data_IF_724879549002
#
_entry.id   IF_724879549002
#
_cell.length_a   1.000
_cell.length_b   1.000
_cell.length_c   1.000
_cell.angle_alpha   90.00
_cell.angle_beta   90.00
_cell.angle_gamma   90.00
#
_symmetry.space_group_name_H-M   'P 1'
#
loop_
_entity.id
_entity.type
_entity.pdbx_description
1 polymer ?
#
# COMPACT_ATOMS: atom_id res chain seq x y z
N UNK A 1 -46.44 -51.71 50.08
CA UNK A 1 -48.01 -51.45 51.03
C UNK A 1 -47.53 -50.21 49.76
N UNK A 2 -49.46 -49.83 49.30
CA UNK A 2 -50.35 -48.85 49.30
C UNK A 2 -49.67 -48.39 47.94
N UNK A 3 -50.07 -48.59 46.75
CA UNK A 3 -51.60 -47.75 45.78
C UNK A 3 -52.01 -46.16 46.40
N UNK A 4 -52.25 -45.95 45.01
CA UNK A 4 -53.42 -45.27 45.02
C UNK A 4 -53.04 -44.20 44.08
N UNK A 5 -53.40 -44.79 42.39
CA UNK A 5 -54.66 -44.64 41.83
C UNK A 5 -55.16 -42.86 41.67
N UNK A 6 -55.48 -42.66 40.41
CA UNK A 6 -56.53 -41.78 39.63
C UNK A 6 -56.08 -40.12 39.21
N UNK A 7 -56.05 -39.51 38.05
CA UNK A 7 -57.43 -39.72 37.10
C UNK A 7 -57.09 -38.55 36.23
N UNK A 8 -57.41 -39.07 34.75
CA UNK A 8 -57.54 -38.75 33.92
C UNK A 8 -58.29 -37.19 33.88
N UNK A 9 -57.91 -36.18 32.87
CA UNK A 9 -58.84 -35.13 32.48
C UNK A 9 -58.22 -34.84 30.80
N UNK A 10 -58.92 -35.27 29.79
CA UNK A 10 -58.65 -34.71 28.54
C UNK A 10 -59.50 -33.26 28.04
N UNK A 11 -59.00 -32.69 27.89
CA UNK A 11 -59.10 -31.71 27.20
C UNK A 11 -58.81 -30.96 25.94
N UNK A 12 -59.61 -31.57 24.62
CA UNK A 12 -59.43 -30.91 23.36
C UNK A 12 -59.51 -29.34 23.02
N UNK A 13 -58.47 -28.73 22.79
CA UNK A 13 -58.65 -27.81 22.07
C UNK A 13 -58.12 -27.56 21.19
N UNK A 14 -59.01 -26.79 20.15
CA UNK A 14 -59.04 -26.73 18.65
C UNK A 14 -57.67 -25.89 17.60
N UNK A 15 -57.27 -26.22 17.57
CA UNK A 15 -56.45 -25.60 16.42
C UNK A 15 -57.09 -24.47 15.87
N UNK A 16 -56.22 -23.08 15.83
CA UNK A 16 -56.46 -22.28 15.05
C UNK A 16 -54.92 -21.89 14.41
N UNK A 17 -54.95 -22.65 13.12
CA UNK A 17 -53.87 -22.38 12.08
C UNK A 17 -53.72 -20.81 11.49
N UNK A 18 -53.54 -19.59 12.45
CA UNK A 18 -52.89 -18.73 11.75
C UNK A 18 -51.88 -18.92 11.04
N UNK A 19 -51.75 -18.99 9.83
CA UNK A 19 -50.63 -18.63 8.93
C UNK A 19 -50.02 -17.36 8.89
N UNK A 20 -49.63 -16.73 9.64
CA UNK A 20 -48.58 -15.22 9.03
C UNK A 20 -47.26 -15.96 7.88
N UNK A 21 -47.64 -15.65 6.69
CA UNK A 21 -46.58 -15.56 6.29
C UNK A 21 -45.95 -14.45 6.69
N UNK A 22 -44.43 -14.64 7.18
CA UNK A 22 -43.18 -14.19 7.47
C UNK A 22 -42.35 -13.44 5.89
N UNK A 23 -43.21 -12.47 5.04
CA UNK A 23 -42.00 -12.17 4.06
C UNK A 23 -40.80 -12.01 4.90
N UNK A 24 -39.97 -12.97 4.63
CA UNK A 24 -38.43 -12.48 4.74
C UNK A 24 -37.87 -11.04 4.26
N UNK A 25 -37.76 -10.57 4.93
CA UNK A 25 -37.05 -9.15 5.13
C UNK A 25 -35.43 -9.37 4.16
N UNK A 26 -36.02 -9.01 3.13
CA UNK A 26 -34.72 -8.60 2.44
C UNK A 26 -33.60 -8.16 3.34
N UNK A 27 -32.02 -8.59 2.89
CA UNK A 27 -31.21 -8.25 3.59
C UNK A 27 -31.34 -6.36 3.32
N UNK A 28 -31.02 -5.92 4.61
CA UNK A 28 -31.34 -4.33 4.83
C UNK A 28 -29.92 -4.06 3.34
N UNK A 29 -30.37 -2.72 2.63
CA UNK A 29 -29.47 -2.12 1.45
C UNK A 29 -28.55 -1.97 2.44
N UNK A 30 -27.20 -2.09 2.69
CA UNK A 30 -26.26 -1.85 3.35
C UNK A 30 -25.84 0.09 3.42
N UNK A 31 -26.01 -0.23 4.48
CA UNK A 31 -25.22 1.59 5.19
C UNK A 31 -24.29 1.75 3.89
N UNK A 32 -24.74 3.39 3.21
CA UNK A 32 -23.65 3.55 2.20
C UNK A 32 -22.45 3.38 3.12
N UNK A 33 -21.07 2.97 2.06
CA UNK A 33 -19.80 3.16 3.20
C UNK A 33 -19.52 4.63 3.32
N UNK A 34 -19.13 5.17 4.26
CA UNK A 34 -18.89 6.51 5.03
C UNK A 34 -17.29 6.97 4.91
N UNK A 35 -16.85 5.57 4.73
CA UNK A 35 -15.48 5.56 5.12
C UNK A 35 -14.39 4.49 3.99
N UNK A 36 -13.33 4.80 4.07
CA UNK A 36 -12.31 4.12 3.35
C UNK A 36 -10.91 3.74 4.17
N UNK A 37 -10.49 2.58 4.34
CA UNK A 37 -9.39 2.37 4.69
C UNK A 37 -8.09 2.29 3.69
N UNK A 38 -7.40 3.22 3.94
CA UNK A 38 -5.74 3.46 2.98
C UNK A 38 -4.97 2.91 3.92
N UNK A 39 -4.33 1.70 3.18
CA UNK A 39 -2.87 1.35 3.98
C UNK A 39 -1.63 2.01 2.96
N UNK A 40 -1.00 2.46 4.19
CA UNK A 40 0.63 2.96 3.37
C UNK A 40 1.42 2.63 4.10
N UNK A 41 2.82 3.09 3.65
CA UNK A 41 4.07 2.67 4.46
C UNK A 41 4.47 4.60 4.70
N UNK A 42 4.18 5.45 5.58
CA UNK A 42 4.89 6.28 6.15
C UNK A 42 5.88 7.23 5.84
N UNK A 43 6.95 6.56 5.21
CA UNK A 43 8.17 6.77 5.43
C UNK A 43 9.09 6.70 3.99
N UNK A 44 8.21 7.50 2.82
CA UNK A 44 8.40 7.11 1.55
C UNK A 44 8.23 8.36 1.09
N UNK A 45 9.07 9.79 1.30
CA UNK A 45 8.95 11.20 0.51
C UNK A 45 9.52 10.98 -0.22
N UNK A 46 8.44 11.89 -1.55
CA UNK A 46 7.76 12.38 -1.35
C UNK A 46 6.52 12.15 -1.57
N UNK A 47 6.14 10.62 -1.56
CA UNK A 47 4.80 9.62 -1.96
C UNK A 47 4.26 9.79 -0.68
N UNK A 48 4.64 9.71 0.53
CA UNK A 48 3.68 9.49 1.46
C UNK A 48 4.93 9.42 2.79
N UNK A 49 4.63 10.39 3.85
CA UNK A 49 5.65 10.58 4.76
C UNK A 49 4.98 11.40 5.99
N UNK A 50 5.22 11.48 7.55
CA UNK A 50 5.00 12.04 7.89
C UNK A 50 5.67 13.13 8.54
N UNK A 51 4.74 14.54 8.34
CA UNK A 51 5.63 15.68 9.56
C UNK A 51 4.56 16.14 10.26
N UNK A 52 5.31 16.52 11.33
CA UNK A 52 4.65 17.12 12.52
C UNK A 52 3.84 16.00 12.83
N UNK A 53 3.41 15.08 12.97
CA UNK A 53 2.86 13.70 12.63
C UNK A 53 1.20 13.32 12.15
N UNK A 54 1.63 14.38 11.36
CA UNK A 54 0.21 14.90 9.90
C UNK A 54 1.36 13.79 9.04
N UNK A 55 -0.03 13.09 8.15
CA UNK A 55 0.49 12.20 6.68
C UNK A 55 0.26 13.00 5.84
N UNK A 56 1.37 13.48 5.18
CA UNK A 56 1.60 14.14 3.97
C UNK A 56 2.12 13.52 2.76
N UNK A 57 2.19 13.93 1.41
CA UNK A 57 2.69 13.39 0.09
C UNK A 57 1.84 13.29 -1.04
N UNK A 58 2.45 12.87 -1.83
CA UNK A 58 1.62 12.29 -3.14
C UNK A 58 0.56 11.50 -3.44
N UNK A 59 1.06 10.98 -1.95
CA UNK A 59 -0.04 9.52 -2.08
C UNK A 59 -1.16 9.19 -1.10
N UNK A 60 -0.82 10.30 -0.27
CA UNK A 60 -1.74 10.90 0.98
C UNK A 60 -3.08 11.78 0.40
N UNK A 61 -2.41 12.71 -0.29
CA UNK A 61 -3.03 13.76 -1.00
C UNK A 61 -4.17 13.19 -2.36
N UNK A 62 -3.63 12.46 -2.87
CA UNK A 62 -4.08 11.67 -3.98
C UNK A 62 -5.30 11.01 -3.61
N UNK A 63 -5.17 10.08 -2.56
CA UNK A 63 -6.15 9.21 -1.60
C UNK A 63 -7.22 10.43 -0.85
N UNK A 64 -7.11 11.05 -0.44
CA UNK A 64 -7.94 12.23 0.12
C UNK A 64 -8.55 12.80 -1.40
N UNK A 65 -8.35 13.12 -1.90
CA UNK A 65 -8.93 13.64 -3.26
C UNK A 65 -9.53 12.55 -3.84
N UNK A 66 -9.43 11.21 -4.13
CA UNK A 66 -10.57 10.02 -4.01
C UNK A 66 -11.48 10.05 -3.48
N UNK A 67 -11.48 10.22 -2.30
CA UNK A 67 -12.34 10.05 -1.22
C UNK A 67 -13.52 11.26 -1.01
N UNK A 68 -12.99 12.53 -1.27
CA UNK A 68 -13.93 13.32 -1.71
C UNK A 68 -14.53 13.29 -3.31
N UNK A 69 -14.09 12.95 -3.76
CA UNK A 69 -14.34 12.66 -5.50
C UNK A 69 -16.00 11.12 -5.16
N UNK A 70 -15.32 10.07 -3.90
CA UNK A 70 -16.50 8.86 -4.12
C UNK A 70 -17.52 9.25 -2.84
N UNK A 71 -17.49 10.69 -2.29
CA UNK A 71 -17.83 11.58 -1.15
C UNK A 71 -17.85 10.37 0.06
N UNK A 72 -16.60 9.98 0.14
CA UNK A 72 -16.36 9.50 1.71
C UNK A 72 -15.17 10.17 2.47
N UNK A 73 -14.90 9.77 3.68
CA UNK A 73 -13.12 9.88 4.38
C UNK A 73 -12.50 9.18 4.02
N UNK A 74 -11.21 8.82 4.01
CA UNK A 74 -10.05 8.02 3.70
C UNK A 74 -9.80 8.27 5.53
N UNK A 75 -9.29 7.22 5.58
CA UNK A 75 -8.59 6.85 6.97
C UNK A 75 -7.34 6.28 6.62
N UNK A 76 -6.09 6.72 7.23
CA UNK A 76 -4.88 6.34 6.57
C UNK A 76 -4.11 5.11 8.21
N UNK A 77 -4.11 3.94 7.46
CA UNK A 77 -3.44 2.92 8.43
C UNK A 77 -2.17 2.95 7.78
N UNK A 78 -1.24 3.23 8.76
CA UNK A 78 0.55 3.26 8.59
C UNK A 78 1.04 1.79 8.76
N UNK A 79 1.57 1.15 8.10
CA UNK A 79 1.99 -0.05 8.60
C UNK A 79 3.52 -0.54 7.89
N UNK A 80 4.54 -1.46 7.71
CA UNK A 80 5.39 -2.23 7.06
C UNK A 80 4.68 -2.60 5.68
N UNK A 81 5.47 -1.79 4.98
CA UNK A 81 5.45 -1.95 3.28
C UNK A 81 5.21 -3.56 2.96
N UNK A 82 5.63 -4.34 3.08
CA UNK A 82 5.62 -5.61 2.79
C UNK A 82 4.44 -6.44 3.62
N UNK A 83 4.20 -5.84 4.41
CA UNK A 83 2.42 -6.34 5.00
C UNK A 83 0.82 -5.28 4.06
N UNK A 84 1.17 -4.55 3.36
CA UNK A 84 0.58 -3.74 2.53
C UNK A 84 -0.81 -4.92 1.65
N UNK A 85 0.25 -5.38 0.84
CA UNK A 85 -1.19 -6.61 0.32
C UNK A 85 -1.52 -7.26 0.77
N UNK A 86 -1.07 -8.22 2.22
CA UNK A 86 -1.56 -8.77 3.09
C UNK A 86 -2.97 -8.37 3.65
N UNK A 87 -2.57 -7.00 4.10
CA UNK A 87 -3.63 -6.22 4.68
C UNK A 87 -5.01 -5.79 3.79
N UNK A 88 -4.87 -5.42 2.61
CA UNK A 88 -5.94 -5.65 1.72
C UNK A 88 -6.36 -6.75 1.26
N UNK A 89 -6.07 -7.67 1.22
CA UNK A 89 -6.01 -9.01 1.08
C UNK A 89 -7.20 -9.59 2.04
N UNK A 90 -6.84 -9.44 3.00
CA UNK A 90 -7.79 -9.78 4.17
C UNK A 90 -8.90 -8.59 4.31
N UNK A 91 -9.01 -7.60 4.05
CA UNK A 91 -9.87 -6.78 3.75
C UNK A 91 -9.91 -5.79 4.94
N UNK A 92 -8.80 -5.76 5.66
CA UNK A 92 -8.30 -4.84 6.90
C UNK A 92 -7.77 -3.41 6.15
N UNK A 93 -7.87 -3.37 5.27
CA UNK A 93 -7.71 -2.13 4.22
C UNK A 93 -8.46 -2.45 3.18
N UNK A 94 -9.38 -0.92 1.98
CA UNK A 94 -10.15 -0.99 1.11
C UNK A 94 -9.37 -1.23 0.02
N UNK A 95 -8.11 -0.39 0.15
CA UNK A 95 -6.84 -0.13 -1.17
C UNK A 95 -5.43 -0.05 -0.03
N UNK A 96 -4.41 0.08 -1.38
CA UNK A 96 -2.68 0.26 -0.56
C UNK A 96 -2.48 1.89 -1.79
N UNK A 97 -1.93 2.50 -1.17
CA UNK A 97 -1.24 3.39 -2.17
C UNK A 97 -0.24 4.05 -1.53
N UNK A 98 1.25 3.66 -1.43
CA UNK A 98 2.37 3.76 -1.62
C UNK A 98 3.41 3.47 -1.84
N UNK A 99 3.32 4.15 -3.08
CA UNK A 99 4.69 4.28 -4.23
C UNK A 99 4.54 2.71 -4.60
N UNK A 100 3.46 1.93 -4.90
CA UNK A 100 3.38 0.78 -5.13
C UNK A 100 3.44 0.23 -6.72
N UNK A 101 4.56 -0.16 -7.58
CA UNK A 101 4.87 -0.86 -8.24
C UNK A 101 3.86 -1.95 -9.20
N UNK A 102 3.31 -2.26 -9.68
CA UNK A 102 2.67 -3.08 -10.52
C UNK A 102 3.36 -3.99 -11.28
N UNK A 103 3.42 -5.03 -10.42
CA UNK A 103 4.19 -6.25 -11.17
C UNK A 103 2.83 -7.50 -10.95
N UNK A 104 3.66 -8.66 -12.35
CA UNK A 104 3.08 -10.08 -12.43
C UNK A 104 2.37 -10.73 -10.95
N UNK A 105 3.36 -10.33 -10.43
CA UNK A 105 3.05 -11.38 -9.03
C UNK A 105 2.54 -10.97 -8.14
N UNK A 106 2.25 -9.48 -7.82
CA UNK A 106 1.48 -8.97 -6.85
C UNK A 106 -0.04 -8.97 -7.95
N UNK A 107 -0.29 -8.56 -8.80
CA UNK A 107 -1.11 -9.04 -9.47
C UNK A 107 -2.20 -10.29 -9.45
N UNK A 108 -1.24 -11.57 -9.11
CA UNK A 108 -1.88 -13.13 -8.57
C UNK A 108 -2.84 -12.42 -7.46
N UNK A 109 -2.33 -11.44 -6.65
CA UNK A 109 -2.93 -11.40 -5.11
C UNK A 109 -3.78 -10.55 -4.80
N UNK A 110 -3.72 -9.31 -5.72
CA UNK A 110 -4.66 -7.55 -5.75
C UNK A 110 -5.22 -7.33 -7.40
N UNK A 111 -6.12 -6.86 -7.38
CA UNK A 111 -6.49 -6.07 -8.50
C UNK A 111 -5.27 -4.22 -8.65
N UNK A 112 -4.70 -4.01 -9.43
CA UNK A 112 -4.43 -2.76 -9.35
C UNK A 112 -5.44 -1.86 -10.57
N UNK A 113 -5.36 -0.63 -10.00
CA UNK A 113 -5.69 0.88 -10.92
C UNK A 113 -5.07 1.11 -11.98
N UNK A 114 -5.47 2.26 -12.62
CA UNK A 114 -4.52 2.65 -13.41
C UNK A 114 -3.55 3.52 -13.24
N UNK A 115 -2.12 3.24 -13.58
CA UNK A 115 -1.39 4.02 -13.07
C UNK A 115 -0.99 5.40 -12.72
N UNK A 116 -0.91 5.93 -11.62
CA UNK A 116 -0.80 7.32 -11.72
C UNK A 116 0.56 8.47 -11.64
N UNK A 117 1.38 7.65 -11.35
CA UNK A 117 2.54 8.26 -11.34
C UNK A 117 4.05 6.92 -11.95
N UNK A 118 4.86 7.45 -12.64
CA UNK A 118 6.27 6.27 -13.04
C UNK A 118 6.88 6.74 -12.12
N UNK A 119 8.44 5.77 -11.86
CA UNK A 119 9.22 5.82 -11.04
C UNK A 119 10.60 5.18 -11.50
N UNK A 120 11.55 5.70 -11.00
CA UNK A 120 12.63 4.78 -11.71
C UNK A 120 13.87 4.23 -9.96
N UNK A 121 13.91 2.98 -10.17
CA UNK A 121 15.00 2.42 -9.58
C UNK A 121 16.14 3.01 -9.51
N UNK A 122 16.77 3.81 -8.23
CA UNK A 122 18.10 4.21 -8.83
C UNK A 122 19.00 3.27 -7.41
N UNK A 123 20.32 4.19 -7.42
CA UNK A 123 21.64 3.75 -6.44
C UNK A 123 22.15 4.62 -5.84
N UNK A 124 22.17 4.95 -5.07
CA UNK A 124 22.78 5.64 -3.96
C UNK A 124 23.92 5.13 -3.11
N UNK A 125 25.19 5.53 -3.07
CA UNK A 125 25.98 5.08 -2.26
C UNK A 125 26.62 6.33 -1.93
N UNK A 126 27.77 6.09 -0.57
CA UNK A 126 28.35 6.94 -0.31
C UNK A 126 29.32 7.94 -1.05
N UNK A 127 29.89 9.55 -0.86
CA UNK A 127 29.57 10.46 -1.59
C UNK A 127 30.89 9.87 -2.38
N UNK A 128 31.90 9.12 -1.43
CA UNK A 128 33.95 8.69 -1.81
C UNK A 128 33.71 7.42 -1.96
N UNK A 129 32.46 6.92 -2.38
CA UNK A 129 32.53 5.38 -2.65
C UNK A 129 32.59 5.70 -4.29
N UNK A 130 33.41 3.88 -4.57
CA UNK A 130 34.29 3.59 -5.96
C UNK A 130 33.12 3.35 -6.84
N UNK A 131 31.77 2.74 -6.10
CA UNK A 131 30.82 2.31 -6.95
C UNK A 131 30.13 2.97 -8.37
N UNK A 132 30.59 2.93 -9.41
CA UNK A 132 29.75 3.75 -10.21
C UNK A 132 28.41 3.41 -11.51
N UNK A 133 27.96 2.34 -11.59
CA UNK A 133 27.60 1.26 -11.59
C UNK A 133 26.76 0.09 -11.18
N UNK A 134 25.71 -0.10 -11.70
CA UNK A 134 25.13 -1.47 -11.63
C UNK A 134 26.26 -2.58 -11.36
N UNK A 135 26.96 -2.94 -12.54
CA UNK A 135 28.29 -4.07 -13.11
C UNK A 135 29.32 -4.16 -10.47
N UNK A 136 29.25 -3.17 -10.52
CA UNK A 136 30.10 -2.75 -9.74
C UNK A 136 29.74 -3.19 -7.93
N UNK A 137 28.40 -3.34 -8.52
CA UNK A 137 27.35 -3.99 -6.80
C UNK A 137 27.88 -5.27 -6.63
N UNK A 138 28.18 -6.42 -7.52
CA UNK A 138 28.56 -7.76 -7.40
C UNK A 138 29.57 -7.84 -6.33
N UNK A 139 29.41 -7.97 -4.93
CA UNK A 139 30.30 -8.94 -4.35
C UNK A 139 29.85 -7.56 -2.53
N UNK A 140 28.59 -6.73 -2.98
CA UNK A 140 28.61 -5.50 -2.45
C UNK A 140 27.71 -5.57 -1.25
N UNK A 141 27.57 -5.11 -0.20
CA UNK A 141 26.19 -5.29 0.76
C UNK A 141 24.97 -3.99 0.35
N UNK A 142 24.28 -4.78 0.10
CA UNK A 142 23.19 -3.68 -0.52
C UNK A 142 21.79 -3.33 -0.03
N UNK A 143 21.53 -2.50 0.64
CA UNK A 143 20.63 -1.92 1.22
C UNK A 143 19.58 -1.98 0.33
N UNK A 144 18.46 -2.85 1.00
CA UNK A 144 16.77 -2.46 0.28
C UNK A 144 15.68 -2.52 1.40
N UNK A 145 14.37 -1.53 0.80
CA UNK A 145 13.38 -2.25 1.86
C UNK A 145 12.64 -3.65 1.51
N UNK A 146 12.37 -3.86 2.78
CA UNK A 146 12.35 -5.47 2.64
C UNK A 146 10.34 -5.92 1.72
N UNK A 147 10.43 -6.45 0.63
CA UNK A 147 9.31 -6.79 -0.51
C UNK A 147 9.20 -5.59 -1.62
N UNK A 148 9.71 -4.50 -1.14
CA UNK A 148 10.16 -4.11 -2.45
C UNK A 148 10.48 -4.28 -3.52
N UNK A 149 10.30 -3.22 -4.97
CA UNK A 149 11.29 -4.16 -6.42
C UNK A 149 12.48 -4.04 -6.22
N UNK A 150 13.13 -3.10 -5.44
CA UNK A 150 14.23 -2.95 -5.24
C UNK A 150 14.90 -4.06 -4.46
N UNK A 151 14.26 -5.05 -3.38
CA UNK A 151 14.80 -5.95 -2.49
C UNK A 151 14.78 -7.26 -3.76
N UNK A 152 13.49 -7.15 -5.03
CA UNK A 152 13.66 -8.19 -5.12
C UNK A 152 14.33 -8.10 -7.18
N UNK A 153 14.82 -7.21 -7.84
CA UNK A 153 15.76 -7.31 -8.43
C UNK A 153 17.12 -7.65 -8.03
N UNK A 154 16.92 -6.95 -7.04
CA UNK A 154 18.66 -6.89 -6.40
C UNK A 154 19.03 -7.85 -5.82
N UNK A 155 17.90 -9.05 -5.39
CA UNK A 155 18.07 -10.13 -4.58
C UNK A 155 18.26 -11.64 -5.74
N UNK A 156 17.35 -10.96 -7.45
CA UNK A 156 17.81 -12.00 -8.00
C UNK A 156 19.12 -11.95 -9.14
N UNK A 157 19.27 -10.07 -9.13
CA UNK A 157 20.61 -10.04 -9.69
C UNK A 157 21.59 -10.33 -9.01
N UNK A 158 22.11 -10.28 -7.57
CA UNK A 158 23.29 -10.26 -6.59
C UNK A 158 23.38 -11.15 -5.56
N UNK A 159 21.96 -12.02 -5.59
CA UNK A 159 22.13 -13.37 -4.45
C UNK A 159 21.40 -12.42 -3.21
N UNK A 160 20.86 -13.30 -2.52
CA UNK A 160 20.37 -12.79 -0.99
C UNK A 160 21.57 -12.74 0.19
N UNK A 161 22.23 -12.89 -0.35
CA UNK A 161 23.56 -13.09 0.65
C UNK A 161 23.48 -11.49 0.80
N UNK A 162 23.49 -10.64 -0.40
CA UNK A 162 24.10 -9.37 -0.56
C UNK A 162 23.00 -8.61 0.57
N UNK A 163 21.83 -8.92 0.45
CA UNK A 163 20.62 -8.25 0.94
C UNK A 163 20.49 -7.64 2.23
N UNK A 164 20.83 -6.65 2.34
CA UNK A 164 20.79 -6.26 4.31
C UNK A 164 19.04 -5.60 4.06
N UNK A 165 18.31 -6.32 4.49
CA UNK A 165 16.80 -5.76 4.53
C UNK A 165 16.52 -4.66 5.61
N UNK A 166 16.03 -3.91 5.25
CA UNK A 166 15.03 -2.76 6.24
C UNK A 166 13.41 -2.67 6.48
N UNK A 167 13.29 -2.53 7.30
CA UNK A 167 11.64 -2.34 7.44
C UNK A 167 11.11 -0.71 6.70
N UNK A 168 12.14 0.03 6.99
CA UNK A 168 12.44 1.38 7.07
C UNK A 168 13.45 1.75 5.63
N UNK A 169 13.42 2.19 5.01
CA UNK A 169 14.45 2.31 3.99
C UNK A 169 15.65 3.88 4.75
N UNK A 170 14.90 4.56 5.36
CA UNK A 170 15.99 5.51 6.46
C UNK A 170 16.90 4.76 7.08
N UNK A 171 16.67 3.90 7.35
CA UNK A 171 17.33 2.61 8.73
C UNK A 171 18.83 2.55 8.01
N UNK A 172 18.48 2.07 6.31
CA UNK A 172 19.17 1.62 5.56
C UNK A 172 20.18 2.67 5.32
N UNK A 173 19.76 4.01 4.64
CA UNK A 173 20.71 5.29 5.21
C UNK A 173 21.52 5.42 6.41
N UNK A 174 20.75 4.98 7.02
CA UNK A 174 21.74 5.53 8.69
C UNK A 174 22.80 4.32 8.20
N UNK A 175 22.35 2.79 8.15
CA UNK A 175 22.99 1.78 8.10
C UNK A 175 24.91 1.89 7.03
N UNK A 176 24.10 2.51 5.71
CA UNK A 176 25.07 3.08 4.49
C UNK A 176 26.05 4.12 5.33
N UNK A 177 25.50 4.73 5.94
CA UNK A 177 26.51 5.99 6.68
C UNK A 177 27.38 5.95 7.86
N UNK A 178 27.03 4.42 8.06
CA UNK A 178 28.03 3.61 9.69
C UNK A 178 28.58 2.89 8.76
N UNK A 179 28.78 2.98 7.43
CA UNK A 179 29.59 1.61 6.54
C UNK A 179 29.24 0.27 6.88
N UNK A 180 28.17 0.03 7.47
CA UNK A 180 27.62 -1.43 7.28
C UNK A 180 27.16 -1.86 6.00
N UNK A 181 26.96 -1.23 5.07
CA UNK A 181 25.96 -1.19 3.86
C UNK A 181 27.16 -0.70 2.72
N UNK A 182 27.23 -0.81 1.24
CA UNK A 182 27.77 -0.14 0.50
C UNK A 182 27.09 0.51 -0.51
N UNK A 183 25.67 0.18 -0.58
CA UNK A 183 24.59 0.81 -1.42
C UNK A 183 22.91 0.43 -0.99
N UNK A 184 22.22 1.58 -1.90
CA UNK A 184 21.37 1.62 -1.50
C UNK A 184 20.55 1.39 -2.92
N UNK A 185 19.34 0.87 -3.21
CA UNK A 185 18.60 0.50 -4.15
C UNK A 185 17.06 1.32 -3.43
N UNK A 186 16.92 2.09 -4.09
CA UNK A 186 15.35 2.81 -4.22
C UNK A 186 14.97 3.79 -5.29
N UNK A 187 13.79 4.23 -5.13
CA UNK A 187 13.17 4.95 -6.59
C UNK A 187 13.60 6.54 -6.13
N UNK A 188 13.72 6.67 -7.23
CA UNK A 188 14.69 8.07 -7.57
C UNK A 188 14.84 9.14 -6.93
N UNK A 189 13.29 9.93 -6.70
CA UNK A 189 12.44 10.97 -6.09
C UNK A 189 12.60 10.27 -4.55
N UNK A 190 12.73 9.34 -3.84
CA UNK A 190 13.28 9.14 -2.21
C UNK A 190 14.54 9.32 -2.50
N UNK A 191 14.87 8.85 -3.16
CA UNK A 191 16.93 8.79 -3.17
C UNK A 191 17.25 10.28 -3.18
N UNK A 192 16.24 11.63 -4.14
CA UNK A 192 16.84 12.56 -4.50
C UNK A 192 15.97 13.71 -2.57
N UNK A 193 15.21 13.24 -2.27
CA UNK A 193 14.38 13.63 -1.22
C UNK A 193 15.20 13.48 0.40
N UNK A 194 15.70 11.94 0.59
CA UNK A 194 16.77 11.79 1.49
C UNK A 194 18.22 12.60 1.27
N UNK A 195 18.80 12.25 0.02
CA UNK A 195 20.20 12.89 -0.24
C UNK A 195 20.44 14.62 -0.17
N UNK A 196 19.09 15.24 -0.64
CA UNK A 196 18.90 16.77 -0.11
C UNK A 196 19.41 16.86 1.04
N UNK A 197 19.16 16.21 1.96
CA UNK A 197 18.90 16.55 3.23
C UNK A 197 20.39 15.97 4.23
N UNK A 198 21.25 15.41 3.25
CA UNK A 198 22.60 14.87 4.10
C UNK A 198 23.27 14.81 2.31
N UNK A 199 23.80 16.02 1.54
CA UNK A 199 24.20 15.83 0.51
C UNK A 199 26.02 15.44 0.79
N UNK A 200 26.19 15.52 1.68
CA UNK A 200 27.84 15.37 1.88
C UNK A 200 27.78 13.79 2.47
N UNK A 201 27.03 13.20 2.64
CA UNK A 201 27.19 11.83 3.02
C UNK A 201 27.06 11.31 1.28
N UNK A 202 26.00 11.50 0.70
CA UNK A 202 25.51 10.67 -0.03
C UNK A 202 25.02 11.36 -1.67
N UNK A 203 25.42 10.24 -2.13
CA UNK A 203 25.37 10.67 -4.20
C UNK A 203 24.52 9.51 -4.83
N UNK A 204 23.74 10.05 -5.24
CA UNK A 204 22.81 9.48 -6.38
C UNK A 204 23.73 8.86 -7.89
N UNK A 205 23.58 7.73 -8.41
CA UNK A 205 24.44 7.12 -9.48
C UNK A 205 23.43 7.71 -10.28
N UNK A 206 23.92 8.17 -11.96
CA UNK A 206 22.90 8.50 -12.99
C UNK A 206 22.61 7.39 -13.74
N UNK A 207 23.04 5.97 -13.33
CA UNK A 207 22.68 4.73 -14.34
C UNK A 207 21.09 4.81 -13.44
N UNK A 208 19.98 4.81 -14.22
CA UNK A 208 18.83 4.00 -13.69
C UNK A 208 19.03 2.39 -13.33
N UNK A 209 18.32 1.54 -12.93
CA UNK A 209 18.31 0.46 -12.26
C UNK A 209 17.26 -0.22 -13.16
N UNK A 210 15.77 0.14 -13.04
CA UNK A 210 14.67 -0.23 -13.48
C UNK A 210 13.59 0.95 -13.81
N UNK A 211 13.10 0.62 -14.56
CA UNK A 211 11.71 1.97 -14.48
C UNK A 211 10.30 1.07 -14.43
N UNK A 212 9.35 2.09 -13.63
CA UNK A 212 8.04 1.34 -12.69
C UNK A 212 6.88 2.05 -12.80
N UNK A 213 6.09 1.53 -13.02
CA UNK A 213 4.28 2.16 -12.71
C UNK A 213 3.98 2.23 -11.32
N UNK A 214 3.61 2.87 -10.59
CA UNK A 214 3.00 3.08 -9.58
C UNK A 214 0.98 2.85 -9.62
N UNK A 215 0.16 1.98 -8.66
CA UNK A 215 -0.87 2.04 -8.61
C UNK A 215 -1.38 1.57 -7.80
N UNK A 216 -2.34 2.03 -7.38
CA UNK A 216 -3.01 1.73 -6.01
C UNK A 216 -3.72 0.16 -6.26
N UNK A 217 -3.45 -0.36 -5.15
CA UNK A 217 -3.58 -2.18 -5.01
C UNK A 217 -5.41 -2.16 -4.53
N UNK A 218 -5.72 -2.62 -5.02
CA UNK A 218 -7.51 -3.14 -4.04
C UNK A 218 -7.54 -4.53 -3.78
N UNK A 219 -8.25 -5.04 -2.95
CA UNK A 219 -8.40 -6.43 -3.37
C UNK A 219 -9.07 -7.36 -4.78
N UNK A 220 -8.68 -8.16 -4.92
CA UNK A 220 -8.96 -9.05 -5.88
C UNK A 220 -10.45 -9.31 -6.07
N UNK A 221 -11.02 -8.97 -7.41
CA UNK A 221 -12.21 -8.77 -7.52
C UNK A 221 -13.06 -7.86 -6.94
N UNK A 222 -12.76 -6.68 -6.54
CA UNK A 222 -13.62 -5.41 -5.93
C UNK A 222 -13.47 -4.83 -6.94
N UNK A 223 -14.37 -4.93 -7.92
CA UNK A 223 -14.73 -4.56 -9.24
C UNK A 223 -15.35 -2.94 -9.18
N UNK A 224 -16.21 -2.96 -8.10
CA UNK A 224 -16.77 -1.82 -8.04
C UNK A 224 -15.96 -0.63 -7.13
N UNK A 225 -15.17 -0.65 -6.14
CA UNK A 225 -14.02 -0.01 -5.75
C UNK A 225 -12.83 0.64 -6.84
N UNK A 226 -12.45 -0.67 -7.61
CA UNK A 226 -11.46 -0.32 -8.80
C UNK A 226 -12.15 0.62 -10.04
N UNK A 227 -13.03 0.62 -10.26
CA UNK A 227 -13.53 1.40 -11.18
C UNK A 227 -14.16 2.85 -10.89
N UNK A 228 -14.27 3.23 -9.29
CA UNK A 228 -14.32 4.58 -8.83
C UNK A 228 -13.57 4.89 -9.11
N UNK A 229 -12.35 4.34 -7.95
CA UNK A 229 -11.02 4.59 -8.22
C UNK A 229 -10.27 5.03 -9.29
N UNK A 230 -10.33 3.94 -10.48
CA UNK A 230 -10.11 4.34 -12.16
C UNK A 230 -10.93 5.74 -12.75
N UNK A 231 -12.04 5.69 -12.04
CA UNK A 231 -12.38 6.90 -12.66
C UNK A 231 -12.16 8.48 -12.53
N UNK A 232 -11.97 8.37 -10.37
CA UNK A 232 -11.09 9.29 -9.98
C UNK A 232 -10.15 9.94 -10.88
N UNK A 233 -8.81 8.63 -10.81
CA UNK A 233 -7.47 8.93 -11.18
C UNK A 233 -7.69 9.82 -12.63
N UNK A 234 -8.76 9.17 -13.90
CA UNK A 234 -8.71 9.61 -15.17
C UNK A 234 -9.19 11.06 -15.07
N UNK A 235 -10.21 10.91 -13.68
CA UNK A 235 -10.89 12.79 -13.69
C UNK A 235 -9.33 13.55 -13.38
N UNK A 236 -8.73 12.99 -12.49
CA UNK A 236 -7.76 13.89 -12.00
C UNK A 236 -6.13 13.95 -12.74
N UNK A 237 -6.27 13.22 -13.55
CA UNK A 237 -5.39 13.24 -14.73
C UNK A 237 -5.87 14.29 -16.11
N UNK A 238 -7.31 14.21 -16.50
CA UNK A 238 -7.46 14.92 -17.47
C UNK A 238 -8.09 16.41 -16.82
N UNK A 239 -8.38 16.96 -15.53
CA UNK A 239 -8.48 18.42 -15.08
C UNK A 239 -6.88 18.76 -14.96
N UNK A 240 -6.07 18.16 -14.44
CA UNK A 240 -4.85 18.24 -13.82
C UNK A 240 -4.76 18.46 -12.36
N UNK A 241 -5.53 17.90 -11.78
CA UNK A 241 -5.38 18.02 -10.35
C UNK A 241 -4.13 16.62 -10.17
N UNK A 242 -3.81 15.68 -10.57
CA UNK A 242 -3.21 14.53 -10.33
C UNK A 242 -1.61 15.69 -10.57
N UNK A 243 -1.52 16.38 -11.22
CA UNK A 243 -0.34 17.03 -11.76
C UNK A 243 0.42 18.50 -10.77
N UNK A 244 -1.09 18.75 -10.88
CA UNK A 244 -0.54 20.07 -9.39
C UNK A 244 -0.13 19.70 -7.76
N UNK A 245 -0.53 18.20 -7.64
CA UNK A 245 -0.64 17.24 -6.71
C UNK A 245 1.08 17.02 -6.51
N UNK A 246 1.52 16.36 -7.73
CA UNK A 246 2.80 16.05 -7.76
C UNK A 246 3.82 16.99 -8.28
N UNK A 247 3.20 18.21 -8.70
CA UNK A 247 3.99 19.42 -8.38
C UNK A 247 4.70 19.92 -7.32
N UNK A 248 3.79 19.78 -6.21
CA UNK A 248 3.70 20.69 -5.23
C UNK A 248 5.22 19.75 -4.34
N UNK A 249 5.23 18.59 -4.43
CA UNK A 249 6.24 17.52 -3.88
C UNK A 249 7.23 17.47 -4.83
N UNK A 250 7.67 17.00 -5.80
CA UNK A 250 8.53 17.33 -7.01
C UNK A 250 8.75 17.99 -8.17
N UNK A 251 10.15 18.90 -7.65
CA UNK A 251 10.37 20.04 -8.43
C UNK A 251 11.11 19.66 -9.27
#
# INVERSE_FOLDING_TARGET
>A
MKKFLSLTLASIMVLGLVACGQKAAAPASGAAQTKLIMCTNAEFPPYEFKDGGEFKGIDVECAKLIGEKLGVEVEILDIAFDSLIPTVMSGKADFAMAGMTVTEDRKESVDFSHTYQTAVQTIVVPVDSAIQGVEDMYGKKIGVQTGTTGDIYCSDDFGDESMERYSKIIDGFQAMKSGKIDAIVVDDQVAKAIVEQDASSFKILETAYAEEDYAIAVKKGNSDLLNKINSAIDEMKSNGQLKAIVDKYIK
#
